data_IF_619144707492
#
_entry.id   IF_619144707492
#
_cell.length_a   1.000
_cell.length_b   1.000
_cell.length_c   1.000
_cell.angle_alpha   90.00
_cell.angle_beta   90.00
_cell.angle_gamma   90.00
#
_symmetry.space_group_name_H-M   'P 1'
#
loop_
_entity.id
_entity.type
_entity.pdbx_description
1 polymer ?
#
# COMPACT_ATOMS: atom_id res chain seq x y z
N UNK A 1 -11.22 -30.36 -16.77
CA UNK A 1 -11.67 -28.83 -17.04
C UNK A 1 -13.35 -29.10 -16.15
N UNK A 2 -13.54 -28.11 -15.47
CA UNK A 2 -15.01 -27.82 -14.70
C UNK A 2 -15.52 -26.60 -14.90
N UNK A 3 -16.42 -26.72 -16.02
CA UNK A 3 -17.47 -25.85 -16.59
C UNK A 3 -19.04 -25.63 -15.53
N UNK A 4 -18.68 -24.59 -14.60
CA UNK A 4 -20.18 -24.38 -13.46
C UNK A 4 -20.83 -23.00 -14.27
N UNK A 5 -21.65 -23.26 -14.89
CA UNK A 5 -22.89 -21.44 -15.12
C UNK A 5 -23.80 -22.04 -14.73
N UNK A 6 -24.22 -20.51 -14.03
CA UNK A 6 -25.35 -20.36 -13.36
C UNK A 6 -26.18 -18.77 -13.36
N UNK A 7 -27.18 -18.60 -13.23
CA UNK A 7 -28.24 -17.46 -13.47
C UNK A 7 -28.39 -16.57 -12.12
N UNK A 8 -27.74 -15.23 -12.66
CA UNK A 8 -27.96 -14.04 -11.10
C UNK A 8 -29.26 -13.94 -11.18
N UNK A 9 -29.07 -13.96 -9.53
CA UNK A 9 -30.10 -14.10 -9.04
C UNK A 9 -30.94 -12.79 -8.68
N UNK A 10 -32.31 -12.35 -8.53
CA UNK A 10 -32.95 -10.99 -8.61
C UNK A 10 -32.19 -10.20 -6.83
N UNK A 11 -31.90 -10.36 -6.26
CA UNK A 11 -31.86 -10.45 -5.04
C UNK A 11 -29.84 -9.92 -4.65
N UNK A 12 -29.28 -10.61 -6.13
CA UNK A 12 -27.70 -10.41 -6.28
C UNK A 12 -27.22 -9.09 -7.45
N UNK A 13 -28.64 -8.84 -7.61
CA UNK A 13 -28.33 -7.50 -8.77
C UNK A 13 -27.45 -5.84 -8.01
N UNK A 14 -26.57 -5.56 -9.29
CA UNK A 14 -25.76 -4.76 -8.30
C UNK A 14 -24.48 -5.31 -7.89
N UNK A 15 -24.40 -6.59 -7.59
CA UNK A 15 -23.64 -6.89 -6.66
C UNK A 15 -21.99 -6.93 -7.99
N UNK A 16 -21.03 -7.29 -7.57
CA UNK A 16 -19.81 -7.49 -8.36
C UNK A 16 -19.77 -8.74 -8.83
N UNK A 17 -19.15 -8.81 -9.60
CA UNK A 17 -18.97 -10.53 -10.32
C UNK A 17 -17.86 -11.52 -9.12
N UNK A 18 -17.04 -10.88 -9.06
CA UNK A 18 -16.21 -11.42 -7.95
C UNK A 18 -16.72 -11.80 -6.44
N UNK A 19 -18.38 -11.27 -6.09
CA UNK A 19 -18.72 -11.23 -5.37
C UNK A 19 -20.01 -12.32 -5.08
N UNK A 20 -20.42 -12.46 -6.63
CA UNK A 20 -21.39 -13.32 -7.13
C UNK A 20 -21.14 -14.70 -7.34
N UNK A 21 -19.82 -14.95 -7.94
CA UNK A 21 -18.90 -16.21 -8.05
C UNK A 21 -19.29 -17.63 -7.08
N UNK A 22 -18.45 -16.81 -6.01
CA UNK A 22 -18.12 -17.72 -4.85
C UNK A 22 -19.19 -18.19 -4.16
N UNK A 23 -20.20 -17.66 -4.64
CA UNK A 23 -21.94 -17.82 -3.77
C UNK A 23 -22.54 -19.21 -4.72
N UNK A 24 -22.63 -19.26 -6.14
CA UNK A 24 -22.76 -20.07 -6.83
C UNK A 24 -22.10 -21.46 -7.22
N UNK A 25 -21.00 -21.02 -7.02
CA UNK A 25 -19.35 -22.09 -7.68
C UNK A 25 -18.62 -22.58 -5.91
N UNK A 26 -19.01 -24.26 -5.76
CA UNK A 26 -18.58 -24.64 -4.68
C UNK A 26 -17.05 -24.40 -4.53
N UNK A 27 -16.73 -24.16 -3.32
CA UNK A 27 -15.20 -24.34 -3.49
C UNK A 27 -14.23 -23.48 -3.94
N UNK A 28 -15.00 -22.20 -4.60
CA UNK A 28 -14.59 -21.31 -5.17
C UNK A 28 -14.41 -20.06 -3.78
N UNK A 29 -13.08 -19.79 -3.74
CA UNK A 29 -13.42 -18.38 -2.51
C UNK A 29 -13.20 -17.07 -3.43
N UNK A 30 -13.99 -16.11 -3.30
CA UNK A 30 -13.85 -14.51 -3.71
C UNK A 30 -12.23 -14.45 -4.59
N UNK A 31 -11.50 -14.60 -3.82
CA UNK A 31 -10.11 -14.23 -4.46
C UNK A 31 -9.93 -15.89 -5.79
N UNK A 32 -10.23 -16.81 -5.59
CA UNK A 32 -10.28 -17.96 -6.73
C UNK A 32 -10.91 -17.07 -7.97
N UNK A 33 -12.32 -16.71 -7.57
CA UNK A 33 -12.74 -16.47 -8.31
C UNK A 33 -12.40 -14.94 -9.24
N UNK A 34 -11.63 -14.07 -8.66
CA UNK A 34 -10.52 -13.10 -9.41
C UNK A 34 -9.35 -13.98 -10.13
N UNK A 35 -9.01 -14.58 -9.72
CA UNK A 35 -8.12 -15.01 -10.52
C UNK A 35 -8.51 -15.98 -11.66
N UNK A 36 -9.76 -16.50 -11.78
CA UNK A 36 -10.35 -16.89 -13.01
C UNK A 36 -11.15 -15.86 -14.18
N UNK A 37 -11.41 -14.94 -13.32
CA UNK A 37 -11.74 -13.27 -13.95
C UNK A 37 -10.27 -13.11 -14.67
N UNK A 38 -9.57 -12.99 -14.43
CA UNK A 38 -8.35 -12.54 -15.01
C UNK A 38 -7.95 -12.86 -15.96
N UNK A 39 -7.30 -14.14 -16.27
CA UNK A 39 -6.82 -15.38 -16.70
C UNK A 39 -8.07 -15.67 -18.27
N UNK A 40 -9.40 -14.63 -17.69
CA UNK A 40 -10.90 -14.35 -19.24
C UNK A 40 -11.24 -16.24 -18.77
N UNK A 41 -11.30 -16.80 -17.94
CA UNK A 41 -11.68 -17.82 -17.53
C UNK A 41 -13.83 -17.68 -17.15
N UNK A 42 -14.23 -16.71 -17.73
CA UNK A 42 -15.61 -16.07 -17.24
C UNK A 42 -15.99 -15.55 -18.39
N UNK A 43 -17.35 -15.61 -18.62
CA UNK A 43 -17.74 -15.22 -19.62
C UNK A 43 -19.28 -14.59 -19.02
N UNK A 44 -20.08 -13.46 -19.46
CA UNK A 44 -21.64 -12.96 -18.96
C UNK A 44 -22.12 -12.77 -20.21
N UNK A 45 -23.20 -13.54 -20.11
CA UNK A 45 -24.22 -13.50 -21.40
C UNK A 45 -23.19 -14.34 -22.54
N UNK A 46 -22.55 -15.35 -22.33
CA UNK A 46 -21.66 -15.53 -23.39
C UNK A 46 -20.11 -14.29 -23.44
N UNK A 47 -20.10 -13.57 -23.56
CA UNK A 47 -19.13 -12.56 -23.23
C UNK A 47 -18.25 -12.53 -22.62
N UNK A 48 -17.07 -12.78 -22.76
CA UNK A 48 -15.83 -13.06 -22.07
C UNK A 48 -15.23 -11.60 -21.22
N UNK A 49 -15.42 -11.92 -19.97
CA UNK A 49 -15.12 -10.75 -19.08
C UNK A 49 -13.63 -11.09 -18.31
N UNK A 50 -12.81 -9.93 -18.31
CA UNK A 50 -11.72 -9.86 -17.33
C UNK A 50 -11.81 -8.88 -16.18
N UNK A 51 -12.77 -8.17 -16.03
CA UNK A 51 -13.44 -6.98 -14.97
C UNK A 51 -13.78 -7.78 -13.90
N UNK A 52 -13.02 -8.10 -12.83
CA UNK A 52 -13.94 -8.74 -11.61
C UNK A 52 -14.70 -7.64 -10.40
N UNK A 53 -14.41 -6.41 -11.03
CA UNK A 53 -14.89 -5.50 -10.36
C UNK A 53 -16.81 -5.10 -11.01
N UNK A 54 -16.89 -5.57 -12.17
CA UNK A 54 -18.34 -5.54 -13.24
C UNK A 54 -19.45 -5.95 -12.14
N UNK A 55 -20.28 -4.80 -12.44
CA UNK A 55 -21.46 -5.37 -11.65
C UNK A 55 -22.51 -6.06 -12.52
N UNK A 56 -23.06 -7.14 -12.23
CA UNK A 56 -24.23 -8.02 -12.47
C UNK A 56 -25.36 -6.92 -12.09
N UNK A 57 -26.14 -7.92 -13.95
CA UNK A 57 -27.73 -7.53 -13.16
C UNK A 57 -28.88 -9.14 -13.11
N UNK A 58 -30.04 -8.80 -12.78
CA UNK A 58 -30.64 -10.06 -12.94
C UNK A 58 -31.01 -10.87 -13.90
N UNK A 59 -30.82 -11.63 -14.00
CA UNK A 59 -31.46 -12.67 -15.25
C UNK A 59 -29.91 -13.12 -16.23
N UNK A 60 -28.45 -12.65 -15.61
CA UNK A 60 -27.16 -12.19 -16.33
C UNK A 60 -27.19 -13.65 -16.36
N UNK A 61 -26.53 -14.41 -17.37
CA UNK A 61 -26.11 -16.21 -17.14
C UNK A 61 -24.48 -15.65 -17.02
N UNK A 62 -23.91 -16.42 -16.27
CA UNK A 62 -22.85 -16.70 -15.67
C UNK A 62 -22.22 -17.88 -16.00
N UNK A 63 -20.90 -17.67 -17.33
CA UNK A 63 -19.98 -19.30 -17.31
C UNK A 63 -18.87 -19.13 -16.56
N UNK A 64 -18.32 -20.00 -15.42
CA UNK A 64 -16.94 -20.27 -15.16
C UNK A 64 -16.40 -21.72 -15.26
N UNK A 65 -15.04 -21.22 -16.43
CA UNK A 65 -14.50 -22.39 -16.62
C UNK A 65 -13.52 -22.18 -15.40
N UNK A 66 -13.59 -23.19 -14.88
CA UNK A 66 -12.54 -23.83 -13.37
C UNK A 66 -11.32 -25.10 -14.33
N UNK A 67 -10.11 -24.12 -15.23
CA UNK A 67 -9.61 -25.06 -15.54
C UNK A 67 -8.26 -24.15 -15.19
N UNK A 68 -7.46 -25.10 -15.17
CA UNK A 68 -5.91 -24.96 -15.23
C UNK A 68 -5.23 -23.72 -14.37
N UNK A 69 -5.71 -22.92 -14.03
CA UNK A 69 -5.49 -21.09 -13.37
C UNK A 69 -5.47 -21.51 -11.91
N UNK A 70 -5.30 -22.03 -11.18
CA UNK A 70 -5.10 -22.90 -9.98
C UNK A 70 -4.13 -23.42 -9.69
N UNK A 71 -3.90 -24.24 -10.71
CA UNK A 71 -2.17 -24.37 -10.50
C UNK A 71 -0.82 -23.95 -11.35
N UNK A 72 -0.75 -22.64 -11.94
CA UNK A 72 0.56 -21.94 -12.07
C UNK A 72 1.75 -22.51 -11.25
N UNK A 73 2.55 -23.07 -11.51
CA UNK A 73 3.66 -22.94 -10.86
C UNK A 73 4.11 -21.41 -10.55
N UNK A 74 4.08 -20.99 -9.42
CA UNK A 74 4.49 -19.09 -8.96
C UNK A 74 5.91 -18.92 -9.55
N UNK A 75 5.92 -18.67 -10.91
CA UNK A 75 7.24 -18.07 -11.75
C UNK A 75 7.78 -17.05 -10.64
N UNK A 76 8.43 -17.16 -9.70
CA UNK A 76 8.47 -17.17 -8.12
C UNK A 76 9.47 -15.88 -8.78
N UNK A 77 9.50 -14.69 -9.24
CA UNK A 77 9.85 -13.56 -8.91
C UNK A 77 9.84 -13.89 -7.18
N UNK A 78 11.37 -12.92 -6.62
CA UNK A 78 11.89 -13.27 -5.29
C UNK A 78 10.84 -13.08 -4.55
N UNK A 79 9.70 -13.53 -3.68
CA UNK A 79 8.69 -13.56 -3.38
C UNK A 79 8.97 -12.42 -1.81
N UNK A 80 8.48 -11.38 -1.99
CA UNK A 80 8.65 -9.87 -1.28
C UNK A 80 8.29 -10.33 -0.37
N UNK A 81 9.22 -10.43 0.80
CA UNK A 81 8.88 -10.34 2.33
C UNK A 81 9.28 -9.10 3.19
N UNK A 82 8.14 -8.72 4.34
CA UNK A 82 8.56 -8.05 5.70
C UNK A 82 9.99 -8.42 6.12
N UNK A 83 11.16 -7.55 6.59
CA UNK A 83 11.74 -7.65 7.21
C UNK A 83 11.31 -7.27 9.23
N UNK A 84 11.32 -8.32 9.76
CA UNK A 84 11.16 -8.22 11.39
C UNK A 84 11.97 -7.25 11.80
N UNK A 85 11.58 -5.82 12.28
CA UNK A 85 12.66 -5.28 13.21
C UNK A 85 12.38 -5.47 14.99
N UNK A 86 11.23 -6.10 15.31
CA UNK A 86 11.23 -6.19 16.40
C UNK A 86 10.11 -6.92 16.95
N UNK A 87 9.63 -7.53 17.92
CA UNK A 87 8.66 -8.48 17.78
C UNK A 87 8.56 -8.85 19.44
N UNK A 88 8.03 -9.03 20.10
CA UNK A 88 7.45 -9.57 21.91
C UNK A 88 5.95 -10.74 21.72
N UNK A 89 5.67 -10.64 22.77
CA UNK A 89 4.28 -11.29 22.76
C UNK A 89 3.11 -10.29 22.43
N UNK A 90 3.41 -8.66 22.51
CA UNK A 90 2.00 -8.21 21.93
C UNK A 90 2.04 -7.21 20.79
N UNK A 91 3.16 -6.85 20.20
CA UNK A 91 3.79 -6.35 19.11
C UNK A 91 4.50 -7.35 18.24
N UNK A 92 4.41 -7.03 16.66
CA UNK A 92 5.46 -6.80 15.56
C UNK A 92 5.95 -5.81 14.90
N UNK A 93 6.78 -4.95 14.65
CA UNK A 93 7.57 -3.89 13.60
C UNK A 93 8.09 -4.59 12.91
N UNK A 94 7.66 -4.21 11.63
CA UNK A 94 8.13 -5.03 10.80
C UNK A 94 8.67 -3.72 9.44
N UNK A 95 9.48 -3.80 8.49
CA UNK A 95 9.77 -2.84 7.46
C UNK A 95 9.28 -3.84 6.27
N UNK A 96 8.27 -2.77 5.54
CA UNK A 96 7.68 -3.49 4.46
C UNK A 96 8.40 -3.17 3.29
N UNK A 97 8.79 -3.99 2.37
CA UNK A 97 9.39 -3.27 0.87
C UNK A 97 8.24 -3.18 0.22
N UNK A 98 9.01 -1.68 -1.14
CA UNK A 98 8.42 -1.06 -1.92
C UNK A 98 7.14 -2.59 -2.68
N UNK A 99 6.15 -2.29 -3.34
CA UNK A 99 5.38 -3.15 -3.76
C UNK A 99 5.13 -4.57 -3.17
N UNK A 100 5.02 -4.74 -1.69
CA UNK A 100 4.30 -5.61 -1.10
C UNK A 100 3.01 -5.09 -0.49
N UNK A 101 1.89 -5.68 -0.35
CA UNK A 101 0.35 -4.99 0.35
C UNK A 101 0.70 -5.53 1.50
N UNK A 102 0.01 -4.60 2.64
CA UNK A 102 0.11 -4.64 3.93
C UNK A 102 -1.02 -5.62 4.18
N UNK A 103 -1.88 -5.73 3.59
CA UNK A 103 -3.46 -6.41 4.19
C UNK A 103 -4.03 -6.52 2.97
N UNK A 104 -5.05 -7.96 2.74
CA UNK A 104 -5.40 -8.18 1.63
C UNK A 104 -6.73 -6.98 1.07
N UNK A 105 -6.76 -6.80 0.14
CA UNK A 105 -7.58 -5.41 -0.50
C UNK A 105 -8.41 -6.35 -1.65
N UNK A 106 -9.69 -5.77 -2.12
CA UNK A 106 -10.73 -6.23 -2.96
C UNK A 106 -9.61 -6.66 -4.44
N UNK A 107 -8.24 -5.81 -4.98
CA UNK A 107 -7.61 -6.11 -5.48
C UNK A 107 -6.69 -6.92 -5.49
N UNK A 108 -6.13 -7.05 -4.22
CA UNK A 108 -4.74 -7.80 -3.69
C UNK A 108 -5.10 -8.78 -2.71
N UNK A 109 -4.97 -10.16 -2.78
CA UNK A 109 -4.90 -11.02 -1.54
C UNK A 109 -4.09 -12.19 -1.75
N UNK A 110 -2.87 -11.62 -2.97
CA UNK A 110 -1.58 -12.59 -2.88
C UNK A 110 -0.56 -12.40 -2.12
N UNK A 111 -0.23 -13.06 -0.72
CA UNK A 111 1.35 -13.51 0.03
C UNK A 111 1.32 -11.80 1.06
N UNK A 112 -0.16 -11.07 1.03
CA UNK A 112 0.41 -10.27 2.12
C UNK A 112 1.26 -10.04 3.00
N UNK A 113 1.88 -8.53 3.33
CA UNK A 113 2.48 -8.32 4.68
C UNK A 113 1.74 -9.28 5.76
N UNK A 114 0.24 -9.18 6.10
CA UNK A 114 -0.40 -9.44 7.18
C UNK A 114 -0.34 -11.11 6.94
N UNK A 115 -0.53 -11.75 6.29
CA UNK A 115 -0.78 -13.37 5.63
C UNK A 115 0.87 -14.03 6.22
N UNK A 116 1.65 -13.28 5.57
CA UNK A 116 3.21 -13.44 5.55
C UNK A 116 3.53 -13.62 7.52
N UNK A 117 3.11 -12.69 8.50
CA UNK A 117 3.67 -12.62 9.48
C UNK A 117 2.49 -13.56 10.09
N UNK A 118 1.47 -13.75 9.48
CA UNK A 118 0.73 -14.82 10.57
C UNK A 118 1.01 -15.98 10.60
N UNK A 119 1.57 -16.64 9.22
CA UNK A 119 2.33 -17.53 9.05
C UNK A 119 3.41 -18.13 10.37
N UNK A 120 4.06 -16.87 9.82
CA UNK A 120 5.04 -16.77 11.35
C UNK A 120 4.97 -16.78 12.73
N UNK A 121 4.10 -15.89 12.98
CA UNK A 121 3.78 -15.57 14.35
C UNK A 121 2.70 -15.94 15.02
N UNK A 122 1.66 -17.01 14.38
CA UNK A 122 0.53 -17.18 14.55
C UNK A 122 -0.64 -15.92 14.51
N UNK A 123 -1.58 -15.55 15.09
CA UNK A 123 -2.60 -15.02 15.29
C UNK A 123 -1.41 -13.20 15.31
N UNK A 124 -1.98 -12.12 14.02
CA UNK A 124 -1.71 -11.02 14.07
C UNK A 124 -2.68 -10.36 13.56
N UNK A 125 -2.97 -9.23 14.11
CA UNK A 125 -3.94 -8.05 13.49
C UNK A 125 -3.23 -7.13 13.05
N UNK A 126 -4.19 -6.43 11.91
CA UNK A 126 -3.46 -5.26 11.34
C UNK A 126 -3.89 -4.10 12.49
N UNK A 127 -3.10 -2.88 12.10
CA UNK A 127 -3.47 -1.40 13.15
C UNK A 127 -3.36 -0.76 12.36
N UNK A 128 -2.90 -0.54 11.27
CA UNK A 128 -2.49 0.24 9.78
C UNK A 128 -1.95 0.16 8.98
N UNK A 129 -1.72 0.49 7.90
CA UNK A 129 -1.04 0.26 6.70
C UNK A 129 -0.64 1.52 5.71
N UNK A 130 0.42 1.35 5.23
CA UNK A 130 1.07 1.99 4.10
C UNK A 130 0.58 1.95 2.95
N UNK A 131 0.90 2.70 1.70
CA UNK A 131 0.45 2.30 0.32
C UNK A 131 1.48 1.28 -0.76
N UNK A 132 0.61 0.51 -1.39
CA UNK A 132 1.31 -0.80 -1.55
C UNK A 132 3.01 0.18 -2.63
N UNK A 133 3.64 0.87 -3.19
CA UNK A 133 4.62 1.93 -3.73
C UNK A 133 5.64 1.94 -2.23
N UNK A 134 5.12 2.66 -1.24
CA UNK A 134 5.77 3.00 0.15
C UNK A 134 6.57 2.04 0.65
N UNK A 135 7.31 1.74 1.21
CA UNK A 135 8.28 1.23 1.78
C UNK A 135 8.51 1.79 3.17
N UNK A 136 8.67 1.13 4.15
CA UNK A 136 8.85 1.36 5.66
C UNK A 136 8.31 0.06 6.65
N UNK A 137 8.41 1.31 7.68
CA UNK A 137 8.12 0.65 9.48
C UNK A 137 6.39 0.36 9.19
N UNK A 138 5.79 -0.55 9.66
CA UNK A 138 4.68 -0.56 10.32
C UNK A 138 4.75 -1.48 11.68
N UNK A 139 3.63 -1.12 12.15
CA UNK A 139 3.33 -1.97 13.62
C UNK A 139 1.89 -3.37 13.87
N UNK A 140 2.09 -4.20 13.65
CA UNK A 140 1.11 -5.19 14.23
C UNK A 140 0.74 -5.37 15.28
N UNK A 141 -0.36 -5.64 16.03
CA UNK A 141 -1.02 -6.64 17.03
C UNK A 141 -0.36 -7.93 17.08
N UNK A 142 0.04 -8.67 18.24
CA UNK A 142 -0.57 -10.26 18.67
C UNK A 142 -1.36 -10.66 19.30
N UNK A 143 -2.41 -9.93 19.82
CA UNK A 143 -3.25 -10.00 20.67
C UNK A 143 -4.17 -9.23 20.27
N UNK A 144 -5.80 -9.23 20.27
CA UNK A 144 -6.41 -8.19 20.56
C UNK A 144 -6.67 -6.83 21.45
N UNK A 145 -6.06 -7.27 22.66
CA UNK A 145 -6.26 -5.79 23.67
C UNK A 145 -5.02 -5.12 23.37
N UNK A 146 -3.69 -5.64 22.38
CA UNK A 146 -3.16 -4.62 22.06
C UNK A 146 -3.36 -3.70 20.78
N UNK A 147 -3.91 -4.88 19.86
CA UNK A 147 -4.61 -3.99 18.58
C UNK A 147 -5.72 -3.34 18.95
N UNK A 148 -6.11 -3.10 19.82
CA UNK A 148 -7.36 -2.09 20.31
C UNK A 148 -7.35 -1.05 20.73
N UNK A 149 -5.81 -0.84 21.79
CA UNK A 149 -4.72 0.10 22.65
C UNK A 149 -4.04 0.91 21.29
N UNK A 150 -3.65 0.05 20.65
CA UNK A 150 -3.15 0.50 19.38
C UNK A 150 -3.78 1.74 18.22
N UNK A 151 -4.80 1.06 17.70
CA UNK A 151 -5.81 1.37 17.20
C UNK A 151 -6.59 2.65 17.91
N UNK A 152 -7.15 2.59 19.35
CA UNK A 152 -6.87 4.13 19.55
C UNK A 152 -6.26 5.01 19.72
N UNK A 153 -4.81 4.59 19.87
CA UNK A 153 -3.64 5.72 19.70
C UNK A 153 -3.24 5.98 18.51
N UNK A 154 -3.44 5.43 17.36
CA UNK A 154 -3.92 5.55 16.14
C UNK A 154 -5.02 6.96 15.59
N UNK A 155 -5.94 6.30 16.35
CA UNK A 155 -7.26 7.26 16.09
C UNK A 155 -7.12 8.69 16.82
N UNK A 156 -6.13 8.93 18.32
CA UNK A 156 -6.09 10.25 18.98
C UNK A 156 -5.02 11.04 18.54
N UNK A 157 -4.24 9.95 17.51
CA UNK A 157 -2.98 10.25 16.52
C UNK A 157 -1.95 10.90 17.57
N UNK A 158 -1.42 10.05 18.51
CA UNK A 158 -0.50 9.53 19.90
C UNK A 158 0.30 8.27 19.05
N UNK A 159 0.68 8.74 17.91
CA UNK A 159 2.15 7.97 17.27
C UNK A 159 2.95 8.59 16.03
N UNK A 160 4.08 8.43 16.77
CA UNK A 160 5.06 9.28 15.83
C UNK A 160 5.01 8.57 14.65
N UNK A 161 4.97 9.40 13.31
CA UNK A 161 5.04 8.68 11.78
C UNK A 161 5.87 9.96 11.27
N UNK A 162 6.85 9.66 11.29
CA UNK A 162 7.91 10.53 9.98
C UNK A 162 8.73 9.41 8.26
N UNK A 163 8.30 9.86 7.61
CA UNK A 163 8.64 9.73 6.35
C UNK A 163 9.58 9.88 5.69
N UNK A 164 10.24 9.53 5.16
CA UNK A 164 11.37 10.35 3.86
C UNK A 164 10.79 10.36 2.41
N UNK A 165 10.86 11.54 1.98
CA UNK A 165 10.48 11.66 0.89
C UNK A 165 11.41 12.50 -0.20
N UNK A 166 11.17 12.18 -1.81
CA UNK A 166 11.79 13.38 -2.61
C UNK A 166 10.87 13.80 -3.50
N UNK A 167 10.83 14.86 -2.68
CA UNK A 167 9.52 15.76 -3.96
C UNK A 167 10.53 16.56 -5.10
N UNK A 168 9.74 16.83 -5.87
CA UNK A 168 10.03 17.00 -7.29
C UNK A 168 9.93 18.78 -6.97
N UNK A 169 11.23 20.09 -7.62
CA UNK A 169 11.27 21.02 -6.77
C UNK A 169 11.88 21.42 -5.62
N UNK A 170 12.13 22.84 -5.23
CA UNK A 170 12.41 23.05 -4.22
C UNK A 170 11.11 23.17 -2.77
N UNK A 171 11.53 23.02 -2.10
CA UNK A 171 10.70 22.53 -0.94
C UNK A 171 10.89 23.03 0.59
N UNK A 172 10.04 24.20 1.22
CA UNK A 172 10.24 24.61 2.44
C UNK A 172 9.88 24.36 3.14
N UNK A 173 10.34 24.32 4.80
CA UNK A 173 9.76 23.52 6.19
C UNK A 173 8.66 24.36 6.21
N UNK A 174 7.28 23.82 6.10
CA UNK A 174 5.74 23.66 5.80
C UNK A 174 5.26 23.08 6.89
N UNK A 175 3.84 23.51 7.03
CA UNK A 175 2.49 22.70 7.73
C UNK A 175 1.54 23.42 6.56
N UNK A 176 1.24 21.68 6.12
CA UNK A 176 0.37 21.64 5.00
C UNK A 176 -0.97 20.84 5.66
N UNK A 177 -1.86 21.99 5.44
CA UNK A 177 -3.32 21.61 6.09
C UNK A 177 -4.70 21.98 4.85
N UNK A 178 -4.87 20.86 4.48
CA UNK A 178 -5.49 20.47 3.61
C UNK A 178 -5.83 19.81 3.58
N UNK A 179 -7.67 19.29 3.23
CA UNK A 179 -8.47 18.32 3.38
C UNK A 179 -8.12 17.44 2.39
N UNK A 180 -8.09 16.38 2.96
CA UNK A 180 -8.14 14.85 1.43
C UNK A 180 -9.03 13.99 1.69
N UNK A 181 -10.11 13.59 0.42
CA UNK A 181 -11.39 13.58 0.45
C UNK A 181 -12.50 13.60 1.83
N UNK A 182 -12.09 15.25 1.78
CA UNK A 182 -13.17 16.22 2.57
C UNK A 182 -13.25 15.59 4.11
N UNK A 183 -12.01 15.34 4.62
CA UNK A 183 -11.43 14.78 5.38
C UNK A 183 -10.46 15.93 6.27
N UNK A 184 -10.35 17.11 7.57
CA UNK A 184 -9.26 17.04 8.04
C UNK A 184 -7.75 16.37 7.88
N UNK A 185 -6.92 16.82 6.94
CA UNK A 185 -5.65 16.10 6.99
C UNK A 185 -4.45 17.30 7.52
N UNK A 186 -3.54 17.10 8.02
CA UNK A 186 -2.36 17.52 8.37
C UNK A 186 -0.80 16.68 8.27
N UNK A 187 -0.28 16.91 7.32
CA UNK A 187 1.09 17.14 7.17
C UNK A 187 2.46 17.93 7.56
N UNK A 188 3.16 17.77 8.12
CA UNK A 188 4.23 18.31 9.02
C UNK A 188 5.63 18.07 7.65
N UNK A 189 5.93 19.12 7.23
CA UNK A 189 7.12 18.79 6.08
C UNK A 189 8.39 19.92 6.72
N UNK A 190 9.38 19.44 6.89
CA UNK A 190 10.79 19.91 6.91
C UNK A 190 11.53 19.23 6.24
N UNK A 191 12.39 20.72 5.09
CA UNK A 191 13.32 20.20 4.11
C UNK A 191 14.81 20.24 4.99
N UNK A 192 15.29 18.42 4.34
CA UNK A 192 16.62 18.16 5.22
C UNK A 192 17.32 18.83 4.24
N UNK A 193 17.56 18.00 2.41
CA UNK A 193 18.38 18.78 1.60
C UNK A 193 18.44 19.18 0.46
N UNK A 194 18.59 20.19 -0.03
CA UNK A 194 18.39 20.52 -1.37
C UNK A 194 18.71 19.42 -2.32
N UNK A 195 18.30 19.09 -3.71
CA UNK A 195 19.01 18.18 -4.53
C UNK A 195 18.45 18.98 -6.02
N UNK A 196 19.67 18.22 -7.31
CA UNK A 196 19.62 18.61 -8.32
C UNK A 196 17.78 18.20 -8.72
N UNK A 197 16.85 19.70 -8.72
CA UNK A 197 15.95 19.86 -9.40
C UNK A 197 14.43 18.92 -8.27
N UNK A 198 15.26 18.67 -7.19
CA UNK A 198 14.10 18.05 -6.15
C UNK A 198 14.79 18.64 -4.97
N UNK A 199 13.89 18.34 -3.87
CA UNK A 199 14.23 18.34 -2.24
C UNK A 199 14.00 17.27 -1.41
N UNK A 200 15.38 16.46 -0.74
CA UNK A 200 15.15 15.52 0.31
C UNK A 200 14.17 16.23 1.41
N UNK A 201 13.51 15.25 2.25
CA UNK A 201 11.97 16.20 3.15
C UNK A 201 12.02 14.93 3.91
N UNK A 202 12.11 15.25 5.08
CA UNK A 202 10.44 14.38 6.19
C UNK A 202 9.42 14.74 6.45
N UNK A 203 8.68 13.69 6.62
CA UNK A 203 7.25 14.21 6.76
C UNK A 203 6.47 13.67 7.74
N UNK A 204 6.34 14.29 8.25
CA UNK A 204 5.48 14.09 9.77
C UNK A 204 3.92 13.82 10.02
N UNK A 205 3.37 12.96 9.77
CA UNK A 205 1.95 12.99 9.71
C UNK A 205 1.43 12.76 10.87
N UNK A 206 0.55 14.22 11.37
CA UNK A 206 -0.71 14.71 12.72
C UNK A 206 -1.63 13.96 11.87
N UNK A 207 -2.30 13.56 10.81
CA UNK A 207 -3.32 12.58 10.64
C UNK A 207 -3.28 11.47 9.62
N UNK A 208 -3.86 10.25 9.49
CA UNK A 208 -3.12 9.40 8.49
C UNK A 208 -4.95 9.06 7.00
N UNK A 209 -5.21 10.10 6.28
CA UNK A 209 -5.75 9.86 5.22
C UNK A 209 -4.95 8.53 3.55
N UNK A 210 -5.47 8.39 3.04
CA UNK A 210 -5.38 7.55 1.84
C UNK A 210 -4.37 8.68 1.41
N UNK A 211 -3.18 7.97 0.86
CA UNK A 211 -2.01 9.14 0.07
C UNK A 211 -2.01 10.81 0.51
N UNK A 212 -2.13 10.30 1.59
CA UNK A 212 -2.01 12.31 2.29
C UNK A 212 -0.94 12.77 1.59
N UNK A 213 0.80 12.41 2.25
CA UNK A 213 1.91 13.13 2.04
C UNK A 213 1.92 12.94 0.31
N UNK A 214 0.91 12.04 -0.50
CA UNK A 214 1.51 12.45 -2.03
C UNK A 214 0.52 12.87 -2.61
N UNK A 215 -0.29 13.62 -2.37
CA UNK A 215 -1.71 14.56 -2.56
C UNK A 215 -1.41 15.92 -1.87
N UNK A 216 -0.71 15.82 -0.90
CA UNK A 216 -0.28 17.44 -0.24
C UNK A 216 0.46 18.14 -0.88
N UNK A 217 1.63 17.02 -1.23
CA UNK A 217 2.94 17.55 -2.00
C UNK A 217 2.39 17.45 -3.51
N UNK A 218 2.10 17.06 -4.08
CA UNK A 218 1.57 17.21 -5.60
C UNK A 218 0.31 18.40 -5.83
N UNK A 219 -0.41 18.80 -4.59
CA UNK A 219 -1.26 19.54 -5.03
C UNK A 219 -0.55 21.14 -4.35
N UNK A 220 0.72 20.74 -3.46
CA UNK A 220 1.70 22.20 -3.87
C UNK A 220 2.33 22.46 -4.86
N UNK A 221 2.02 21.69 -6.31
CA UNK A 221 3.37 21.56 -7.10
C UNK A 221 4.49 21.13 -6.80
N UNK A 222 4.72 20.17 -6.14
CA UNK A 222 6.03 19.75 -5.47
C UNK A 222 6.16 18.05 -5.53
N UNK A 223 5.51 17.41 -6.33
CA UNK A 223 4.92 16.19 -6.35
C UNK A 223 6.36 14.53 -6.27
N UNK A 224 6.34 13.84 -4.90
CA UNK A 224 7.00 13.07 -5.42
C UNK A 224 7.24 12.41 -6.35
N UNK A 225 8.63 12.29 -6.31
CA UNK A 225 9.44 11.46 -7.55
C UNK A 225 9.13 9.96 -7.53
N UNK A 226 9.15 9.45 -8.62
CA UNK A 226 8.29 8.50 -8.89
C UNK A 226 6.67 7.93 -8.87
N UNK A 227 6.21 9.09 -8.12
CA UNK A 227 4.63 9.21 -8.19
C UNK A 227 3.78 8.94 -9.43
N UNK A 228 3.05 7.84 -9.94
CA UNK A 228 2.47 7.20 -11.29
C UNK A 228 1.53 7.50 -11.34
N UNK A 229 0.53 8.05 -10.15
CA UNK A 229 -0.80 8.44 -9.67
C UNK A 229 -1.33 9.57 -9.29
N UNK A 230 -0.42 10.35 -8.71
CA UNK A 230 -0.28 11.74 -8.42
C UNK A 230 0.66 13.01 -9.06
N UNK A 231 1.49 12.60 -9.08
CA UNK A 231 2.85 13.11 -9.69
C UNK A 231 2.68 13.90 -11.11
N UNK A 232 1.64 13.56 -11.75
CA UNK A 232 1.37 14.31 -13.08
C UNK A 232 2.44 14.10 -13.98
N UNK A 233 2.61 14.72 -14.79
CA UNK A 233 3.71 15.16 -15.80
C UNK A 233 5.07 15.41 -15.42
N UNK A 234 5.24 15.80 -14.42
CA UNK A 234 6.74 16.53 -13.12
C UNK A 234 7.18 14.90 -12.77
N UNK A 235 6.02 14.51 -12.12
CA UNK A 235 7.10 13.00 -12.12
C UNK A 235 6.70 11.68 -13.34
N UNK A 236 6.76 11.98 -14.36
CA UNK A 236 6.89 11.64 -15.77
C UNK A 236 7.95 11.95 -16.07
N UNK A 237 8.39 13.03 -16.16
CA UNK A 237 9.51 13.79 -16.46
C UNK A 237 11.21 14.01 -16.03
N UNK A 238 10.43 14.08 -14.48
CA UNK A 238 11.81 14.15 -14.01
C UNK A 238 13.06 13.25 -14.14
N UNK A 239 14.48 13.42 -14.46
CA UNK A 239 15.55 12.83 -14.84
C UNK A 239 16.60 12.79 -13.54
N UNK A 240 17.14 11.74 -12.82
CA UNK A 240 16.77 10.62 -13.77
C UNK A 240 15.54 10.33 -12.95
N UNK A 241 14.86 9.05 -13.80
CA UNK A 241 13.89 8.52 -12.71
C UNK A 241 13.68 7.99 -11.95
N UNK A 242 12.97 7.87 -10.93
CA UNK A 242 13.33 7.69 -9.57
C UNK A 242 13.09 6.29 -9.65
N UNK A 243 13.44 4.95 -9.24
CA UNK A 243 13.51 3.62 -9.62
C UNK A 243 11.82 3.26 -9.41
N UNK A 244 11.07 4.04 -8.08
CA UNK A 244 9.82 3.88 -7.61
C UNK A 244 9.30 5.17 -7.01
N UNK A 245 8.17 5.13 -6.16
CA UNK A 245 7.78 6.14 -5.62
C UNK A 245 8.74 6.45 -4.33
N UNK A 246 9.34 7.73 -4.23
CA UNK A 246 10.36 7.84 -3.45
C UNK A 246 9.71 8.37 -1.98
N UNK A 247 8.90 8.07 -1.76
CA UNK A 247 8.48 7.60 0.00
C UNK A 247 8.73 6.59 0.56
N UNK A 248 9.17 6.52 2.02
CA UNK A 248 9.30 5.49 2.55
C UNK A 248 9.35 5.79 4.66
N UNK A 249 8.39 5.10 5.12
CA UNK A 249 8.18 5.28 6.13
C UNK A 249 9.23 4.92 7.08
N UNK A 250 10.05 5.96 7.43
CA UNK A 250 11.60 5.63 7.83
C UNK A 250 11.62 5.77 9.78
N UNK A 251 10.55 5.93 10.47
CA UNK A 251 10.29 6.42 11.89
C UNK A 251 9.16 6.12 12.22
N UNK A 252 8.82 5.24 12.88
CA UNK A 252 7.56 4.56 13.99
C UNK A 252 7.63 4.71 15.00
N UNK A 253 7.26 5.76 15.96
CA UNK A 253 7.07 5.68 17.96
C UNK A 253 5.95 5.89 18.26
N UNK A 254 5.71 4.99 18.82
CA UNK A 254 4.22 4.83 19.80
C UNK A 254 4.55 4.51 21.23
N UNK A 255 3.18 4.35 22.17
CA UNK A 255 3.60 3.47 23.97
C UNK A 255 2.81 2.35 23.55
N UNK A 256 4.01 1.35 24.51
CA UNK A 256 3.76 -0.08 24.24
C UNK A 256 2.39 -0.29 24.49
N UNK A 257 1.48 -1.41 24.16
CA UNK A 257 0.69 -1.33 24.53
C UNK A 257 0.37 -2.31 25.94
N UNK A 258 0.96 -2.60 26.40
CA UNK A 258 0.89 -3.29 27.41
C UNK A 258 1.89 -2.86 28.78
N UNK A 259 3.49 -2.18 28.57
CA UNK A 259 4.22 -1.38 29.46
C UNK A 259 3.75 -0.22 29.50
N UNK A 260 3.53 0.79 28.56
CA UNK A 260 2.76 2.03 28.54
C UNK A 260 4.19 2.79 27.92
N UNK A 261 5.17 2.37 27.94
CA UNK A 261 6.82 3.18 27.66
C UNK A 261 6.73 3.27 26.37
N UNK A 262 7.54 4.48 26.05
CA UNK A 262 7.00 5.17 24.42
C UNK A 262 8.49 4.17 24.15
N UNK A 263 7.97 3.84 22.65
CA UNK A 263 9.18 2.92 22.12
C UNK A 263 9.22 3.57 20.54
N UNK A 264 10.59 3.54 20.25
CA UNK A 264 10.79 3.97 18.89
C UNK A 264 11.54 3.35 17.90
N UNK A 265 11.43 3.05 16.11
CA UNK A 265 11.87 2.39 15.37
C UNK A 265 12.33 3.10 14.35
N UNK A 266 13.52 2.55 14.04
CA UNK A 266 14.01 3.34 12.69
C UNK A 266 14.51 2.47 11.89
N UNK A 267 14.13 2.96 10.26
CA UNK A 267 14.12 2.18 8.89
C UNK A 267 15.08 3.01 8.11
N UNK A 268 16.41 2.95 7.91
CA UNK A 268 17.11 3.65 6.64
C UNK A 268 16.36 3.55 5.56
N UNK A 269 16.79 4.83 4.77
CA UNK A 269 16.88 4.56 3.36
C UNK A 269 16.80 3.17 2.71
N UNK A 270 15.65 2.56 1.77
CA UNK A 270 16.08 1.58 1.27
C UNK A 270 17.60 1.77 0.04
N UNK A 271 18.02 1.08 -0.30
CA UNK A 271 19.32 0.91 -1.33
C UNK A 271 19.15 1.98 -2.45
N UNK A 272 18.17 0.85 -2.92
CA UNK A 272 17.96 1.94 -4.90
C UNK A 272 17.35 3.14 -4.20
N UNK A 273 16.79 3.84 -2.94
CA UNK A 273 16.54 5.01 -3.37
C UNK A 273 17.65 5.77 -2.40
N UNK A 274 18.80 5.53 -2.13
CA UNK A 274 19.90 6.34 -1.70
C UNK A 274 20.64 6.47 -2.50
N UNK A 275 21.20 5.22 -3.34
CA UNK A 275 21.73 5.49 -4.20
C UNK A 275 21.58 6.33 -5.82
N UNK A 276 20.15 6.43 -5.80
CA UNK A 276 19.50 7.17 -6.62
C UNK A 276 19.57 8.90 -6.08
N UNK A 277 19.05 9.08 -4.79
CA UNK A 277 19.61 9.98 -4.13
C UNK A 277 20.74 10.68 -4.32
N UNK A 278 22.00 9.56 -4.23
CA UNK A 278 23.67 10.34 -4.35
C UNK A 278 23.23 10.51 -5.68
N UNK A 279 23.25 10.02 -6.91
CA UNK A 279 23.43 10.89 -7.82
C UNK A 279 22.39 11.96 -8.18
N UNK A 280 21.45 12.63 -8.00
CA UNK A 280 21.18 13.99 -7.61
C UNK A 280 22.10 14.71 -6.69
N UNK A 281 22.81 14.21 -5.62
CA UNK A 281 23.89 15.14 -4.95
C UNK A 281 24.89 15.50 -5.94
N UNK A 282 25.63 14.51 -6.66
CA UNK A 282 26.96 14.73 -7.41
C UNK A 282 26.83 15.97 -8.51
N UNK A 283 25.48 16.35 -9.19
CA UNK A 283 25.48 17.17 -9.87
C UNK A 283 25.43 18.88 -9.26
N UNK A 284 25.44 18.68 -7.97
CA UNK A 284 25.09 20.04 -7.39
C UNK A 284 26.86 20.97 -7.25
N UNK A 285 27.69 19.69 -7.38
CA UNK A 285 29.04 20.25 -6.88
C UNK A 285 29.38 20.33 -7.75
N UNK A 286 29.33 20.51 -9.15
CA UNK A 286 29.44 21.36 -10.89
C UNK A 286 29.55 22.72 -10.54
N UNK A 287 31.05 23.01 -11.20
CA UNK A 287 31.22 24.53 -10.69
C UNK A 287 30.13 25.33 -11.95
N UNK A 288 29.47 26.03 -11.46
CA UNK A 288 28.79 27.50 -12.88
C UNK A 288 30.12 27.43 -13.40
N UNK A 289 30.34 27.49 -15.02
CA UNK A 289 31.09 27.91 -15.94
C UNK A 289 30.71 29.21 -16.91
#
# INVERSE_FOLDING_TARGET
MAKETFTVAPDEEGLRLDQVIPKHVGGLSRRKARAVIDEGGVFVDRTRTKVASRFVKAGQVIEVNIGSAVERPRDAAPALSPTVVFSDEHVIVADKPAGLVTAPTPESDRGDMLDQLARQFGEVYLVHRIDLPTSGLLVFARTRAANKKLGDAFKVHDVDREYRAVAIGSVETQTIERPVDGKRAVTHIRAIEPLVGATLLAARLETGRQHQIRLHLAGNGTPIAGDTQHGGEKSRTFIPRAPRLALHAARLGFAHPTTGERVVFESPLPPELDAWIARLRIKSDAPER
#
